data_IF_755870415233
#
_entry.id   IF_755870415233
#
_cell.length_a   1.000
_cell.length_b   1.000
_cell.length_c   1.000
_cell.angle_alpha   90.00
_cell.angle_beta   90.00
_cell.angle_gamma   90.00
#
_symmetry.space_group_name_H-M   'P 1'
#
loop_
_entity.id
_entity.type
_entity.pdbx_description
1 polymer ?
#
# COMPACT_ATOMS: atom_id res chain seq x y z
N UNK A 1 -19.59 21.25 -2.97
CA UNK A 1 -18.22 21.76 -3.54
C UNK A 1 -17.15 20.83 -2.59
N UNK A 2 -17.46 19.61 -3.09
CA UNK A 2 -16.53 18.50 -2.22
C UNK A 2 -15.09 18.09 -2.53
N UNK A 3 -14.65 18.70 -3.50
CA UNK A 3 -13.18 18.62 -4.03
C UNK A 3 -12.06 19.89 -3.69
N UNK A 4 -12.31 20.58 -3.00
CA UNK A 4 -11.80 22.01 -2.77
C UNK A 4 -10.67 21.63 -1.65
N UNK A 5 -10.70 20.99 -1.34
CA UNK A 5 -9.75 20.11 0.33
C UNK A 5 -8.60 19.61 -0.94
N UNK A 6 -9.33 18.48 -1.90
CA UNK A 6 -7.85 17.63 -2.33
C UNK A 6 -7.01 18.59 -3.90
N UNK A 7 -8.71 19.58 -4.49
CA UNK A 7 -7.41 20.26 -5.34
C UNK A 7 -6.43 21.50 -4.78
N UNK A 8 -6.79 22.38 -3.66
CA UNK A 8 -6.11 23.28 -2.55
C UNK A 8 -4.54 22.67 -1.75
N UNK A 9 -5.09 21.55 -1.13
CA UNK A 9 -4.08 20.71 -0.49
C UNK A 9 -3.46 19.83 -0.99
N UNK A 10 -3.45 19.45 -2.27
CA UNK A 10 -2.24 17.90 -2.68
C UNK A 10 -1.60 18.72 -2.81
N UNK A 11 -1.52 20.12 -3.87
CA UNK A 11 -0.18 20.63 -4.46
C UNK A 11 0.71 21.11 -3.74
N UNK A 12 0.35 21.90 -2.66
CA UNK A 12 0.88 22.31 -1.39
C UNK A 12 1.96 21.17 -0.75
N UNK A 13 0.81 20.25 -0.42
CA UNK A 13 1.75 18.82 0.35
C UNK A 13 2.68 18.32 -0.80
N UNK A 14 2.14 18.07 -1.85
CA UNK A 14 3.50 17.36 -2.96
C UNK A 14 4.71 18.12 -3.14
N UNK A 15 4.30 19.42 -2.96
CA UNK A 15 5.78 20.42 -3.30
C UNK A 15 6.39 20.83 -1.87
N UNK A 16 6.12 20.66 -0.67
CA UNK A 16 6.86 20.79 0.07
C UNK A 16 7.64 19.44 0.52
N UNK A 17 6.65 18.23 0.29
CA UNK A 17 7.66 16.83 0.38
C UNK A 17 8.60 16.42 -0.19
N UNK A 18 8.30 17.40 -1.71
CA UNK A 18 9.95 17.40 -2.67
C UNK A 18 10.66 17.94 -2.03
N UNK A 19 11.07 19.01 -1.27
CA UNK A 19 12.06 19.70 -0.47
C UNK A 19 12.25 18.59 0.96
N UNK A 20 11.41 18.30 1.92
CA UNK A 20 11.19 18.32 2.97
C UNK A 20 10.67 16.77 3.15
N UNK A 21 10.84 15.81 3.13
CA UNK A 21 10.31 13.75 3.20
C UNK A 21 9.79 13.71 4.76
N UNK A 22 8.74 15.07 4.95
CA UNK A 22 8.63 14.43 6.50
C UNK A 22 7.10 13.30 6.06
N UNK A 23 7.08 12.30 6.68
CA UNK A 23 6.43 11.53 6.53
C UNK A 23 4.46 11.79 6.74
N UNK A 24 4.73 12.39 7.81
CA UNK A 24 2.95 13.05 7.44
C UNK A 24 2.66 13.43 6.74
N UNK A 25 3.27 13.79 5.36
CA UNK A 25 2.59 14.27 4.62
C UNK A 25 1.41 12.98 4.11
N UNK A 26 2.22 11.50 3.79
CA UNK A 26 1.79 10.36 3.51
C UNK A 26 0.88 9.89 4.25
N UNK A 27 0.85 10.29 5.61
CA UNK A 27 -0.68 10.10 6.65
C UNK A 27 -1.48 10.89 6.35
N UNK A 28 -1.17 12.47 6.01
CA UNK A 28 -2.34 13.48 5.56
C UNK A 28 -2.91 13.15 4.26
N UNK A 29 -2.21 12.41 3.46
CA UNK A 29 -2.28 12.12 1.97
C UNK A 29 -3.18 10.81 2.06
N UNK A 30 -3.09 9.83 3.57
CA UNK A 30 -4.34 8.76 3.84
C UNK A 30 -5.75 9.03 4.42
N UNK A 31 -5.83 10.71 4.91
CA UNK A 31 -6.51 10.92 5.53
C UNK A 31 -7.56 11.41 4.52
N UNK A 32 -7.15 12.44 3.00
CA UNK A 32 -7.63 12.25 1.91
C UNK A 32 -8.49 11.29 1.11
N UNK A 33 -7.49 10.59 1.28
CA UNK A 33 -7.87 9.37 0.51
C UNK A 33 -9.18 8.44 1.47
N UNK A 34 -8.87 7.98 2.69
CA UNK A 34 -10.59 8.17 3.60
C UNK A 34 -11.51 8.70 3.12
N UNK A 35 -11.82 10.38 3.19
CA UNK A 35 -12.27 11.06 3.23
C UNK A 35 -13.11 11.31 1.59
N UNK A 36 -12.10 10.98 0.68
CA UNK A 36 -12.46 11.48 -0.33
C UNK A 36 -12.64 9.84 -1.74
N UNK A 37 -12.18 9.28 -1.24
CA UNK A 37 -11.37 7.91 -2.37
C UNK A 37 -12.93 7.64 -2.69
N UNK A 38 -13.81 7.55 -2.76
CA UNK A 38 -15.35 7.28 -3.06
C UNK A 38 -15.22 7.70 -3.67
N UNK A 39 -15.17 9.25 -3.98
CA UNK A 39 -16.01 10.14 -4.48
C UNK A 39 -15.56 9.98 -6.26
N UNK A 40 -16.02 9.67 -7.56
CA UNK A 40 -15.37 9.36 -8.65
C UNK A 40 -14.97 10.79 -9.14
N UNK A 41 -15.20 11.95 -8.72
CA UNK A 41 -14.54 13.27 -9.20
C UNK A 41 -12.82 13.99 -8.35
N UNK A 42 -12.49 13.01 -7.53
CA UNK A 42 -11.73 12.86 -6.85
C UNK A 42 -10.84 12.10 -7.12
N UNK A 43 -10.64 10.79 -7.22
CA UNK A 43 -10.12 9.96 -7.71
C UNK A 43 -9.03 9.83 -8.43
N UNK A 44 -8.95 10.53 -9.26
CA UNK A 44 -7.79 10.76 -10.34
C UNK A 44 -6.77 11.97 -9.42
N UNK A 45 -7.32 13.15 -8.83
CA UNK A 45 -6.40 14.13 -8.43
C UNK A 45 -6.16 12.93 -7.26
N UNK A 46 -6.20 12.09 -6.26
CA UNK A 46 -5.48 11.84 -5.20
C UNK A 46 -4.68 10.37 -5.79
N UNK A 47 -4.99 9.98 -7.12
CA UNK A 47 -4.10 9.04 -8.11
C UNK A 47 -2.64 10.00 -8.15
N UNK A 48 -2.98 11.10 -8.59
CA UNK A 48 -2.04 11.89 -9.44
C UNK A 48 -0.78 12.27 -7.87
N UNK A 49 -1.81 12.97 -6.59
CA UNK A 49 -1.26 13.04 -5.28
C UNK A 49 -0.31 11.88 -4.83
N UNK A 50 -0.58 10.45 -4.75
CA UNK A 50 0.27 9.17 -4.69
C UNK A 50 1.12 9.04 -5.47
N UNK A 51 1.10 9.27 -6.81
CA UNK A 51 2.15 9.30 -7.85
C UNK A 51 3.19 10.17 -7.25
N UNK A 52 2.77 11.32 -7.14
CA UNK A 52 3.89 12.46 -6.78
C UNK A 52 4.74 12.35 -5.54
N UNK A 53 3.72 12.08 -4.60
CA UNK A 53 4.63 11.34 -3.24
C UNK A 53 5.42 10.20 -3.31
N UNK A 54 4.98 9.53 -3.78
CA UNK A 54 5.82 8.14 -4.39
C UNK A 54 7.34 8.52 -4.76
N UNK A 55 7.67 9.28 -5.87
CA UNK A 55 8.92 9.55 -6.07
C UNK A 55 9.47 9.91 -4.91
N UNK A 56 9.82 11.08 -4.48
CA UNK A 56 10.70 10.95 -3.66
C UNK A 56 10.79 10.33 -2.25
N UNK A 57 9.70 9.76 -2.23
CA UNK A 57 9.43 8.94 -0.90
C UNK A 57 10.49 7.22 -1.77
N UNK A 58 10.00 6.86 -2.95
CA UNK A 58 11.30 5.56 -3.41
C UNK A 58 12.75 6.35 -3.46
N UNK A 59 13.24 7.65 -4.02
CA UNK A 59 14.44 7.95 -3.75
C UNK A 59 15.12 8.17 -2.30
N UNK A 60 14.06 8.19 -1.42
CA UNK A 60 14.37 7.75 0.43
C UNK A 60 14.85 6.46 0.58
N UNK A 61 14.02 5.64 0.35
CA UNK A 61 13.88 4.58 0.51
C UNK A 61 15.16 3.45 -0.15
N UNK A 62 15.82 4.07 -1.07
CA UNK A 62 16.87 3.36 -2.14
C UNK A 62 18.10 3.85 -1.33
N UNK A 63 18.39 5.08 -0.31
CA UNK A 63 19.51 4.76 -0.12
C UNK A 63 19.87 3.88 0.50
N UNK A 64 21.27 3.74 1.06
CA UNK A 64 21.55 2.75 1.99
C UNK A 64 21.01 2.57 3.21
N UNK A 65 20.29 1.35 3.80
CA UNK A 65 19.95 1.11 4.74
C UNK A 65 18.32 2.25 4.30
N UNK A 66 17.54 2.65 3.78
CA UNK A 66 16.80 3.37 3.65
C UNK A 66 15.58 3.03 4.30
N UNK A 67 15.01 1.63 4.40
CA UNK A 67 14.09 1.02 5.33
C UNK A 67 14.44 1.24 6.61
N UNK A 68 15.52 0.73 6.93
CA UNK A 68 15.86 1.12 8.76
C UNK A 68 16.05 2.10 9.01
N UNK A 69 16.14 3.41 8.19
CA UNK A 69 16.48 4.67 8.62
C UNK A 69 15.56 5.67 8.49
N UNK A 70 14.59 5.16 7.22
CA UNK A 70 13.03 5.96 8.06
C UNK A 70 11.83 5.13 8.23
N UNK A 71 11.72 4.16 9.18
CA UNK A 71 10.61 3.27 9.77
C UNK A 71 9.49 4.11 9.13
N UNK A 72 9.10 5.34 9.91
CA UNK A 72 8.04 6.22 9.73
C UNK A 72 7.66 6.30 8.48
N UNK A 73 8.21 6.52 7.03
CA UNK A 73 8.23 6.82 6.25
C UNK A 73 7.50 5.67 5.47
N UNK A 74 8.21 4.64 5.88
CA UNK A 74 7.69 2.87 5.15
C UNK A 74 6.10 3.04 6.17
N UNK A 75 6.15 2.64 7.70
CA UNK A 75 4.79 3.20 7.90
C UNK A 75 3.67 4.08 7.22
N UNK A 76 3.58 5.21 7.09
CA UNK A 76 2.76 6.31 6.44
C UNK A 76 2.74 6.34 4.76
N UNK A 77 3.77 5.32 4.17
CA UNK A 77 3.37 5.24 2.69
C UNK A 77 2.15 4.10 2.73
N UNK A 78 2.55 3.30 3.79
CA UNK A 78 1.73 1.60 3.70
C UNK A 78 0.24 1.65 4.02
N UNK A 79 0.27 3.14 5.17
CA UNK A 79 -1.42 3.50 5.86
C UNK A 79 -1.75 4.37 4.58
N UNK A 80 -1.28 4.98 3.71
CA UNK A 80 -1.77 5.91 2.59
C UNK A 80 -1.94 4.59 1.37
N UNK A 81 -1.71 3.45 1.00
CA UNK A 81 -1.60 2.43 0.25
C UNK A 81 -2.39 1.96 0.57
N UNK A 82 -2.70 1.39 2.07
CA UNK A 82 -3.33 0.13 2.17
C UNK A 82 -5.06 1.13 2.20
N UNK A 83 -5.19 2.29 2.62
CA UNK A 83 -6.46 3.40 1.92
C UNK A 83 -6.60 3.51 1.03
N UNK A 84 -6.12 3.43 0.24
CA UNK A 84 -6.28 3.88 -1.37
C UNK A 84 -7.10 2.36 -1.66
N UNK A 85 -6.90 1.05 -1.26
CA UNK A 85 -6.78 -0.43 -1.93
C UNK A 85 -8.17 -0.20 -1.41
N UNK A 86 -8.60 0.18 0.21
CA UNK A 86 -10.02 -0.05 0.63
C UNK A 86 -10.95 0.96 0.11
N UNK A 87 -10.60 2.30 -0.29
CA UNK A 87 -11.49 3.06 -0.90
C UNK A 87 -11.54 3.26 -2.54
N UNK A 88 -10.28 2.77 -3.36
CA UNK A 88 -10.66 2.89 -4.69
C UNK A 88 -9.87 1.97 -5.40
N UNK A 89 -9.81 0.30 -4.84
CA UNK A 89 -9.06 -0.44 -5.10
C UNK A 89 -8.75 -0.93 -6.68
N UNK A 90 -9.92 -0.45 -8.05
CA UNK A 90 -9.52 -0.43 -9.47
C UNK A 90 -8.24 0.97 -10.03
N UNK A 91 -8.88 1.66 -9.11
CA UNK A 91 -7.95 3.06 -9.60
C UNK A 91 -6.19 3.26 -9.23
N UNK A 92 -6.23 1.89 -8.38
CA UNK A 92 -4.79 1.87 -7.78
C UNK A 92 -4.52 0.89 -8.67
N UNK A 93 -4.83 -0.48 -8.27
CA UNK A 93 -4.51 -1.74 -8.89
C UNK A 93 -4.54 -1.53 -10.45
N UNK A 94 -4.32 -0.45 -11.42
CA UNK A 94 -4.97 -0.01 -12.56
C UNK A 94 -3.68 0.61 -12.93
N UNK A 95 -3.00 1.48 -12.23
CA UNK A 95 -2.04 2.47 -11.95
C UNK A 95 -0.83 1.74 -11.92
N UNK A 96 0.59 2.17 -13.21
CA UNK A 96 1.46 2.09 -12.98
C UNK A 96 2.70 2.19 -11.92
N UNK A 97 1.88 2.99 -10.34
CA UNK A 97 2.60 3.56 -9.54
C UNK A 97 2.41 2.10 -8.21
N UNK A 98 1.69 1.21 -8.87
CA UNK A 98 1.40 0.20 -8.13
C UNK A 98 2.45 -0.75 -7.90
N UNK A 99 3.29 -1.25 -9.18
CA UNK A 99 4.37 -2.21 -9.50
C UNK A 99 5.45 -1.94 -8.47
N UNK A 100 5.63 -0.58 -8.16
CA UNK A 100 6.90 -0.11 -7.54
C UNK A 100 6.33 -0.01 -5.86
N UNK A 101 5.08 0.12 -5.85
CA UNK A 101 4.40 -0.14 -4.31
C UNK A 101 4.71 -1.66 -3.68
N UNK A 102 4.04 -2.45 -4.66
CA UNK A 102 4.13 -3.84 -4.35
C UNK A 102 5.71 -3.95 -4.08
N UNK A 103 6.85 -3.80 -4.87
CA UNK A 103 8.14 -4.12 -4.70
C UNK A 103 8.40 -3.58 -3.11
N UNK A 104 8.48 -2.43 -2.76
CA UNK A 104 8.84 -2.09 -1.56
C UNK A 104 7.73 -2.32 -0.49
N UNK A 105 6.40 -3.34 -0.61
CA UNK A 105 5.86 -4.18 0.23
C UNK A 105 6.13 -5.14 0.67
N UNK A 106 7.25 -6.00 -0.55
CA UNK A 106 7.43 -7.15 -0.12
C UNK A 106 9.25 -7.23 -0.03
N UNK A 107 10.04 -5.97 0.04
CA UNK A 107 11.23 -5.42 0.48
C UNK A 107 10.54 -4.96 2.13
N UNK A 108 9.99 -4.16 2.63
CA UNK A 108 9.86 -4.13 3.68
C UNK A 108 9.52 -4.86 4.44
N UNK A 109 9.07 -6.45 3.97
CA UNK A 109 8.58 -7.14 4.72
C UNK A 109 9.38 -7.85 6.20
N UNK A 110 10.69 -7.43 5.69
CA UNK A 110 11.81 -7.83 6.86
C UNK A 110 12.41 -6.57 7.82
N UNK A 111 11.55 -5.93 7.66
CA UNK A 111 11.89 -4.18 8.56
C UNK A 111 11.25 -4.96 9.96
N UNK A 112 12.32 -4.81 10.58
CA UNK A 112 11.76 -4.98 12.34
C UNK A 112 11.82 -3.60 13.01
N UNK A 113 10.42 -3.08 12.50
CA UNK A 113 9.94 -1.77 12.76
C UNK A 113 8.91 -2.22 13.39
N UNK A 114 7.70 -2.15 14.50
CA UNK A 114 6.35 -2.79 15.19
C UNK A 114 5.94 -1.64 14.20
N UNK A 115 5.95 -0.68 13.89
CA UNK A 115 4.34 -0.05 13.64
C UNK A 115 4.45 -0.03 11.66
N UNK A 116 6.03 -0.14 11.34
CA UNK A 116 6.02 -0.05 9.90
C UNK A 116 5.68 -1.31 9.49
N UNK A 117 6.03 -2.14 9.89
CA UNK A 117 5.84 -3.51 9.58
C UNK A 117 3.99 -4.09 9.61
N UNK A 118 3.65 -3.62 10.71
CA UNK A 118 2.31 -3.72 10.80
C UNK A 118 1.24 -3.05 9.57
N UNK A 119 2.02 -1.95 9.64
CA UNK A 119 0.84 -1.00 8.17
C UNK A 119 1.63 -1.87 7.23
N UNK A 120 3.00 -2.21 6.80
CA UNK A 120 3.25 -3.17 5.80
C UNK A 120 2.11 -4.58 5.29
N UNK A 121 1.69 -5.25 6.61
CA UNK A 121 1.44 -6.95 6.35
C UNK A 121 -0.39 -6.43 6.64
N UNK A 122 -0.22 -4.90 7.16
CA UNK A 122 -2.05 -4.59 6.29
C UNK A 122 -2.37 -4.60 5.22
N UNK A 123 -1.37 -3.69 4.77
CA UNK A 123 -1.58 -3.22 3.33
C UNK A 123 -1.76 -4.27 2.59
N UNK A 124 -0.53 -5.75 2.59
CA UNK A 124 -0.51 -6.91 1.79
C UNK A 124 -1.89 -7.82 2.10
N UNK A 125 -2.41 -7.93 3.03
CA UNK A 125 -3.74 -8.55 3.86
C UNK A 125 -4.93 -7.77 2.89
N UNK A 126 -5.03 -6.53 2.79
CA UNK A 126 -6.26 -5.64 2.44
C UNK A 126 -6.32 -5.84 0.82
N UNK A 127 -4.94 -5.81 0.26
CA UNK A 127 -4.65 -5.79 -1.16
C UNK A 127 -5.14 -6.90 -1.85
N UNK A 128 -4.42 -8.16 -1.15
CA UNK A 128 -5.11 -10.05 -1.74
C UNK A 128 -6.69 -9.87 -1.09
N UNK A 129 -7.04 -9.27 0.20
CA UNK A 129 -8.41 -9.65 0.29
C UNK A 129 -9.66 -8.96 -0.70
N UNK A 130 -8.63 -7.74 -1.80
CA UNK A 130 -9.80 -7.12 -2.44
C UNK A 130 -10.04 -8.31 -3.89
N UNK A 131 -9.94 -9.34 -3.95
CA UNK A 131 -10.03 -10.49 -4.66
C UNK A 131 -10.80 -10.85 -4.15
N UNK A 132 -11.15 -11.32 -3.40
CA UNK A 132 -12.45 -11.89 -2.39
C UNK A 132 -13.55 -11.38 -1.57
N UNK A 133 -13.29 -9.76 -1.35
CA UNK A 133 -14.38 -9.00 -1.08
C UNK A 133 -15.44 -8.73 -1.44
N UNK A 134 -16.46 -8.46 -1.08
CA UNK A 134 -17.52 -7.90 -1.44
C UNK A 134 -17.90 -8.31 -2.65
N UNK A 135 -18.59 -9.41 -3.13
CA UNK A 135 -18.81 -10.62 -4.48
C UNK A 135 -20.00 -10.02 -5.01
N UNK A 136 -21.12 -9.52 -4.34
CA UNK A 136 -21.83 -8.81 -4.76
C UNK A 136 -22.02 -7.39 -5.68
N UNK A 137 -20.54 -6.57 -5.64
CA UNK A 137 -20.16 -5.65 -6.17
C UNK A 137 -20.25 -5.70 -7.49
N UNK A 138 -20.52 -4.68 -8.16
CA UNK A 138 -20.43 -4.81 -9.92
C UNK A 138 -18.78 -5.11 -10.57
N UNK A 139 -17.87 -4.44 -9.60
CA UNK A 139 -16.75 -4.51 -10.14
C UNK A 139 -15.82 -5.71 -9.53
N UNK A 140 -16.29 -6.57 -8.90
CA UNK A 140 -15.95 -7.68 -8.50
C UNK A 140 -14.80 -9.24 -9.22
N UNK A 141 -15.25 -9.24 -10.52
CA UNK A 141 -14.30 -10.10 -11.31
C UNK A 141 -13.73 -8.58 -11.93
N UNK A 142 -13.50 -7.71 -12.07
CA UNK A 142 -12.76 -6.68 -12.35
C UNK A 142 -11.45 -6.47 -11.24
N UNK A 143 -11.77 -6.87 -10.12
CA UNK A 143 -10.91 -6.78 -9.08
C UNK A 143 -10.51 -8.22 -8.63
N UNK A 144 -10.84 -9.33 -8.79
CA UNK A 144 -10.21 -10.81 -9.17
C UNK A 144 -9.50 -10.38 -9.91
N UNK A 145 -9.61 -10.44 -10.98
CA UNK A 145 -9.16 -10.58 -12.44
C UNK A 145 -7.45 -9.67 -12.10
N UNK A 146 -7.24 -8.32 -11.59
CA UNK A 146 -6.35 -7.58 -11.07
C UNK A 146 -5.76 -8.34 -10.41
N UNK A 147 -6.15 -8.90 -9.14
CA UNK A 147 -5.32 -9.42 -8.05
C UNK A 147 -5.17 -10.97 -8.34
N UNK A 148 -5.44 -11.59 -9.13
CA UNK A 148 -5.20 -12.90 -9.61
C UNK A 148 -3.55 -12.67 -10.75
N UNK A 149 -3.76 -11.32 -11.39
CA UNK A 149 -2.01 -10.85 -12.23
C UNK A 149 -1.29 -10.74 -11.23
N UNK A 150 -1.64 -10.06 -10.10
CA UNK A 150 -0.43 -9.52 -9.05
C UNK A 150 0.09 -11.08 -8.41
N UNK A 151 -0.81 -12.00 -8.13
CA UNK A 151 -0.57 -13.17 -7.27
C UNK A 151 0.59 -13.84 -8.41
N UNK A 152 -0.05 -14.08 -9.44
CA UNK A 152 0.58 -14.46 -10.72
C UNK A 152 1.95 -14.00 -10.70
N UNK A 153 2.78 -12.70 -11.15
CA UNK A 153 3.43 -11.63 -10.97
C UNK A 153 4.66 -12.22 -9.55
N UNK A 154 3.97 -11.98 -8.25
CA UNK A 154 4.62 -11.91 -7.24
C UNK A 154 4.30 -12.63 -6.28
N UNK A 155 3.22 -13.64 -6.29
CA UNK A 155 2.75 -14.37 -5.16
C UNK A 155 4.01 -15.21 -4.51
N UNK A 156 4.49 -15.73 -5.28
CA UNK A 156 5.73 -16.50 -5.14
C UNK A 156 6.87 -16.38 -4.14
N UNK A 157 7.06 -14.53 -4.80
CA UNK A 157 8.07 -14.15 -3.90
C UNK A 157 7.90 -13.66 -2.92
N UNK A 158 6.39 -13.06 -2.55
CA UNK A 158 5.47 -12.79 -1.32
C UNK A 158 6.18 -13.76 -0.51
N UNK A 159 5.28 -14.95 -0.82
CA UNK A 159 5.42 -16.19 0.60
C UNK A 159 6.57 -16.76 0.86
N UNK A 160 7.96 -16.68 0.07
CA UNK A 160 9.29 -16.91 -0.13
C UNK A 160 9.42 -15.93 1.63
N UNK A 161 9.33 -14.36 0.80
CA UNK A 161 9.53 -13.78 1.73
C UNK A 161 9.21 -13.42 3.36
N UNK A 162 7.76 -13.49 2.96
CA UNK A 162 7.14 -14.07 4.36
C UNK A 162 7.77 -15.21 5.24
N UNK A 163 7.78 -16.32 4.55
CA UNK A 163 8.57 -16.98 5.53
C UNK A 163 9.97 -17.12 5.81
N UNK A 164 11.08 -16.39 5.21
CA UNK A 164 11.94 -16.31 5.65
C UNK A 164 12.36 -15.08 6.77
N UNK A 165 10.93 -14.21 6.71
CA UNK A 165 10.44 -12.87 7.51
C UNK A 165 10.60 -13.27 9.33
N UNK A 166 9.49 -14.81 8.94
CA UNK A 166 9.20 -15.43 10.09
C UNK A 166 10.46 -16.24 10.77
N UNK A 167 10.93 -16.89 10.48
CA UNK A 167 12.33 -17.53 11.01
C UNK A 167 13.59 -16.77 11.05
N UNK A 168 13.89 -15.52 10.30
CA UNK A 168 15.15 -14.84 10.33
C UNK A 168 14.88 -13.29 11.02
N UNK A 169 13.96 -12.63 10.58
CA UNK A 169 14.36 -11.04 10.28
C UNK A 169 13.65 -10.46 11.78
N UNK A 170 12.19 -11.44 12.13
CA UNK A 170 11.20 -10.43 12.67
C UNK A 170 10.93 -11.55 14.20
N UNK A 171 10.79 -10.29 15.32
CA UNK A 171 10.36 -11.03 16.75
C UNK A 171 8.99 -11.90 16.44
N UNK A 172 8.45 -12.52 16.83
CA UNK A 172 6.96 -13.46 17.18
C UNK A 172 5.89 -12.59 17.18
N UNK A 173 6.02 -11.17 17.84
CA UNK A 173 4.67 -10.77 17.83
C UNK A 173 4.44 -10.65 16.46
N UNK A 174 4.56 -10.05 14.98
CA UNK A 174 4.68 -10.40 13.80
C UNK A 174 4.09 -11.64 13.24
N UNK A 175 3.46 -12.78 13.74
CA UNK A 175 3.17 -13.90 13.56
C UNK A 175 1.57 -14.05 13.17
N UNK A 176 1.11 -13.01 14.36
CA UNK A 176 -0.29 -12.70 13.41
C UNK A 176 -0.98 -12.17 12.21
N UNK A 177 0.03 -10.98 11.89
CA UNK A 177 -0.12 -10.58 10.91
C UNK A 177 0.18 -10.80 9.82
N UNK A 178 1.35 -11.99 9.87
CA UNK A 178 2.08 -12.66 8.81
C UNK A 178 0.80 -13.76 8.81
N UNK A 179 0.82 -14.50 9.05
CA UNK A 179 -0.70 -15.54 9.09
C UNK A 179 -1.87 -15.04 8.62
N UNK A 180 -2.34 -13.81 8.71
CA UNK A 180 -3.66 -13.40 7.97
C UNK A 180 -3.25 -12.95 6.44
N UNK A 181 -1.93 -12.47 6.37
CA UNK A 181 -1.53 -12.33 4.74
C UNK A 181 -1.59 -13.73 4.36
N UNK A 182 -0.99 -14.56 4.21
CA UNK A 182 -0.77 -15.89 4.19
C UNK A 182 -2.36 -16.71 4.00
N UNK A 183 -3.17 -16.10 4.89
CA UNK A 183 -4.93 -17.33 4.92
C UNK A 183 -5.05 -15.88 3.37
N UNK A 184 -4.83 -14.75 3.18
CA UNK A 184 -5.78 -14.41 2.11
C UNK A 184 -5.11 -14.61 0.69
N UNK A 185 -3.85 -15.03 0.81
CA UNK A 185 -3.29 -16.17 -0.58
C UNK A 185 -4.06 -17.12 -0.50
N UNK A 186 -4.10 -17.69 0.43
CA UNK A 186 -4.98 -19.16 0.60
C UNK A 186 -6.51 -19.08 -0.25
N UNK A 187 -7.42 -17.85 0.07
CA UNK A 187 -8.69 -17.77 -0.07
C UNK A 187 -8.59 -17.44 -1.74
N UNK A 188 -7.33 -16.79 -2.38
CA UNK A 188 -7.61 -16.87 -3.98
C UNK A 188 -7.69 -17.87 -4.79
N UNK A 189 -6.81 -18.82 -4.48
CA UNK A 189 -6.21 -20.32 -4.80
C UNK A 189 -7.31 -21.22 -4.37
N UNK A 190 -8.76 -21.51 -3.50
CA UNK A 190 -9.44 -22.37 -3.54
C UNK A 190 -9.81 -23.02 -4.51
N UNK A 191 -9.99 -24.30 -4.42
CA UNK A 191 -10.10 -25.18 -5.19
C UNK A 191 -11.95 -25.22 -4.88
#
# INVERSE_FOLDING_TARGET
GVAVPVQLLSPQMVNVYREHQHSCFLYLGSILVDEYGMEEGCRQGLLDMLQALCIPTFQLLEQPNGLQNHPDTVDDLFRLAARFIQRSPVTLLRSQVMIPILQWAIAATTLDHRDANCSVMKFLRDLIHTGVANDHEEDFEVRKELINQVMTQLGQQLVNQLLQTCCFCLPPYTLPDVAEVLWEIMQIDRP
#
